data_IF_242112432277
#
_entry.id   IF_242112432277
#
_cell.length_a   1.000
_cell.length_b   1.000
_cell.length_c   1.000
_cell.angle_alpha   90.00
_cell.angle_beta   90.00
_cell.angle_gamma   90.00
#
_symmetry.space_group_name_H-M   'P 1'
#
loop_
_entity.id
_entity.type
_entity.pdbx_description
1 polymer ?
#
# COMPACT_ATOMS: atom_id res chain seq x y z
N UNK A 1 17.21 -35.16 44.61
CA UNK A 1 17.94 -35.07 43.69
C UNK A 1 17.00 -35.21 42.36
N UNK A 2 15.67 -35.02 41.93
CA UNK A 2 14.64 -35.56 41.27
C UNK A 2 14.17 -34.18 40.77
N UNK A 3 14.79 -32.92 40.35
CA UNK A 3 13.99 -32.00 40.18
C UNK A 3 14.77 -31.18 38.92
N UNK A 4 15.78 -31.95 38.24
CA UNK A 4 16.44 -31.38 36.90
C UNK A 4 15.76 -32.30 36.22
N UNK A 5 14.78 -32.79 35.67
CA UNK A 5 14.66 -33.84 34.32
C UNK A 5 13.35 -32.96 33.95
N UNK A 6 12.44 -31.72 34.21
CA UNK A 6 11.74 -31.12 33.57
C UNK A 6 12.14 -30.25 33.02
N UNK A 7 13.67 -29.38 33.55
CA UNK A 7 13.66 -28.05 32.97
C UNK A 7 14.00 -27.93 31.40
N UNK A 8 14.31 -29.02 30.71
CA UNK A 8 14.23 -28.97 29.17
C UNK A 8 13.04 -28.84 28.45
N UNK A 9 12.11 -29.57 29.09
CA UNK A 9 10.36 -29.80 28.45
C UNK A 9 9.68 -28.07 28.94
N UNK A 10 10.07 -27.44 29.99
CA UNK A 10 9.81 -25.79 30.68
C UNK A 10 10.74 -24.93 29.48
N UNK A 11 11.74 -25.36 28.80
CA UNK A 11 12.66 -24.55 28.15
C UNK A 11 11.83 -24.60 26.41
N UNK A 12 11.47 -25.97 26.26
CA UNK A 12 10.89 -26.01 24.89
C UNK A 12 9.31 -25.77 24.76
N UNK A 13 8.89 -25.16 25.67
CA UNK A 13 7.17 -25.00 25.69
C UNK A 13 7.51 -23.48 25.83
N UNK A 14 9.02 -23.28 25.95
CA UNK A 14 8.72 -21.64 26.34
C UNK A 14 9.18 -20.73 24.59
N UNK A 15 9.30 -21.63 23.82
CA UNK A 15 10.01 -21.01 22.67
C UNK A 15 8.89 -21.32 21.83
N UNK A 16 7.52 -22.33 22.14
CA UNK A 16 6.33 -22.35 21.21
C UNK A 16 5.69 -21.29 21.04
N UNK A 17 5.60 -19.86 22.13
CA UNK A 17 4.90 -19.27 22.38
C UNK A 17 5.28 -17.55 21.47
N UNK A 18 6.05 -17.45 20.58
CA UNK A 18 6.72 -16.41 19.89
C UNK A 18 6.40 -16.46 18.23
N UNK A 19 5.26 -17.13 17.87
CA UNK A 19 4.64 -16.86 17.00
C UNK A 19 3.36 -15.72 16.64
N UNK A 20 4.20 -14.51 16.77
CA UNK A 20 2.55 -13.93 16.54
C UNK A 20 3.07 -13.69 14.68
N UNK A 21 1.73 -14.20 14.07
CA UNK A 21 1.55 -13.86 12.64
C UNK A 21 1.53 -12.50 12.31
N UNK A 22 2.47 -11.70 12.71
CA UNK A 22 2.11 -10.05 11.90
C UNK A 22 1.64 -10.52 10.26
N UNK A 23 0.46 -10.33 10.55
CA UNK A 23 -0.15 -9.93 9.31
C UNK A 23 0.02 -8.99 8.14
N UNK A 24 0.49 -9.83 6.98
CA UNK A 24 1.93 -8.48 6.47
C UNK A 24 0.90 -7.92 5.49
N UNK A 25 -0.41 -7.73 5.52
CA UNK A 25 -1.25 -7.07 5.07
C UNK A 25 -2.57 -6.38 5.88
N UNK A 26 -2.77 -5.06 5.39
CA UNK A 26 -3.87 -4.03 6.52
C UNK A 26 -5.08 -4.94 6.16
N UNK A 27 -5.97 -4.70 7.82
CA UNK A 27 -7.36 -4.86 8.01
C UNK A 27 -8.04 -3.73 6.99
N UNK A 28 -7.29 -2.66 6.89
CA UNK A 28 -8.11 -1.06 6.62
C UNK A 28 -8.72 -1.53 5.27
N UNK A 29 -10.12 -0.75 5.33
CA UNK A 29 -10.99 -1.05 4.05
C UNK A 29 -9.75 -0.26 2.74
N UNK A 30 -10.33 -1.46 1.89
CA UNK A 30 -9.94 -1.51 0.06
C UNK A 30 -11.00 -2.10 -0.22
N UNK A 31 -11.30 -1.57 -1.37
CA UNK A 31 -11.93 -2.76 -2.78
C UNK A 31 -11.43 -1.63 -4.20
N UNK A 32 -10.54 -2.01 -4.68
CA UNK A 32 -10.48 -1.45 -6.31
C UNK A 32 -9.94 -2.52 -7.23
N UNK A 33 -10.89 -2.32 -8.27
CA UNK A 33 -10.85 -3.62 -9.16
C UNK A 33 -10.95 -2.44 -10.61
N UNK A 34 -9.84 -2.34 -11.44
CA UNK A 34 -9.76 -1.71 -12.25
C UNK A 34 -9.15 -1.78 -13.93
N UNK A 35 -9.85 -1.85 -14.76
CA UNK A 35 -9.19 -2.36 -16.21
C UNK A 35 -8.39 -1.40 -16.93
N UNK A 36 -7.13 -1.13 -16.93
CA UNK A 36 -6.63 0.17 -17.27
C UNK A 36 -6.58 -0.15 -19.11
N UNK A 37 -7.23 -1.26 -20.00
CA UNK A 37 -6.92 -2.04 -20.82
C UNK A 37 -8.23 -0.97 -21.95
N UNK A 38 -9.38 -0.61 -20.88
CA UNK A 38 -10.81 0.49 -21.38
C UNK A 38 -9.90 1.65 -21.53
N UNK A 39 -9.47 2.22 -20.40
CA UNK A 39 -9.14 3.52 -20.17
C UNK A 39 -7.76 3.78 -20.84
N UNK A 40 -6.88 2.91 -20.93
CA UNK A 40 -5.22 3.04 -21.53
C UNK A 40 -4.27 4.42 -20.47
N UNK A 41 -4.95 4.29 -19.51
CA UNK A 41 -3.72 5.47 -18.96
C UNK A 41 -2.58 5.71 -18.52
N UNK A 42 -1.50 6.03 -19.16
CA UNK A 42 -0.47 5.96 -19.29
C UNK A 42 -0.14 6.27 -18.11
N UNK A 43 -0.16 7.36 -16.98
CA UNK A 43 0.18 7.16 -15.89
C UNK A 43 0.45 5.92 -14.57
N UNK A 44 -0.94 5.23 -15.17
CA UNK A 44 -1.32 3.85 -14.07
C UNK A 44 -0.77 2.96 -14.91
N UNK A 45 -0.27 2.71 -16.01
CA UNK A 45 0.27 1.55 -16.83
C UNK A 45 1.86 1.69 -16.82
N UNK A 46 2.39 2.96 -15.96
CA UNK A 46 3.93 3.02 -15.94
C UNK A 46 4.31 2.39 -14.25
N UNK A 47 3.11 2.23 -13.66
CA UNK A 47 3.28 1.63 -12.17
C UNK A 47 3.10 0.26 -12.48
N UNK A 48 2.02 -0.01 -13.35
CA UNK A 48 1.63 -1.57 -13.68
C UNK A 48 2.91 -2.39 -14.54
N UNK A 49 3.51 -1.37 -15.01
CA UNK A 49 4.99 -2.48 -15.93
C UNK A 49 6.18 -2.52 -14.84
N UNK A 50 6.21 -3.87 -14.61
CA UNK A 50 7.15 -5.16 -14.26
C UNK A 50 8.68 -4.39 -14.70
N UNK A 51 8.80 -3.94 -15.88
CA UNK A 51 10.02 -3.74 -16.71
C UNK A 51 10.65 -2.50 -15.82
N UNK A 52 9.59 -2.05 -14.76
CA UNK A 52 9.88 0.01 -14.81
C UNK A 52 9.80 0.21 -13.20
N UNK A 53 10.71 -1.21 -12.20
CA UNK A 53 10.11 -1.03 -10.87
C UNK A 53 10.65 -0.19 -10.12
N UNK A 54 9.98 0.61 -9.15
CA UNK A 54 10.16 2.07 -8.76
C UNK A 54 9.32 2.93 -8.97
N UNK A 55 8.45 2.59 -10.14
CA UNK A 55 7.24 3.35 -10.46
C UNK A 55 6.35 3.58 -10.01
N UNK A 56 5.98 4.33 -8.79
CA UNK A 56 4.51 4.33 -8.15
C UNK A 56 3.32 5.49 -9.00
N UNK A 57 2.34 4.74 -8.52
CA UNK A 57 1.16 5.78 -8.55
C UNK A 57 0.16 5.95 -7.56
N UNK A 58 -0.27 6.96 -7.09
CA UNK A 58 -1.69 7.46 -6.36
C UNK A 58 -2.52 7.61 -6.84
N UNK A 59 -3.93 6.50 -6.68
CA UNK A 59 -5.04 6.70 -7.38
C UNK A 59 -5.82 7.47 -6.10
N UNK A 60 -6.72 8.10 -6.22
CA UNK A 60 -7.65 8.87 -5.77
C UNK A 60 -9.08 9.00 -6.26
N UNK A 61 -10.11 9.31 -5.88
CA UNK A 61 -11.41 9.86 -6.29
C UNK A 61 -12.04 11.16 -6.04
N UNK A 62 -12.41 11.64 -7.18
CA UNK A 62 -12.83 13.02 -6.66
C UNK A 62 -14.17 13.01 -7.61
N UNK A 63 -14.60 14.39 -7.40
CA UNK A 63 -16.30 14.85 -7.97
C UNK A 63 -16.28 16.20 -8.27
N UNK A 64 -16.19 16.18 -9.85
CA UNK A 64 -16.27 17.61 -10.54
C UNK A 64 -17.73 17.56 -11.07
N UNK A 65 -18.45 18.57 -11.00
CA UNK A 65 -19.49 18.98 -11.43
C UNK A 65 -20.72 17.53 -11.41
N UNK A 66 -20.47 16.80 -10.89
CA UNK A 66 -21.54 15.68 -10.27
C UNK A 66 -20.62 14.32 -10.51
N UNK A 67 -19.97 14.45 -11.62
CA UNK A 67 -19.23 13.56 -12.12
C UNK A 67 -17.76 13.36 -11.33
N UNK A 68 -17.77 11.84 -11.17
CA UNK A 68 -16.78 10.79 -10.47
C UNK A 68 -15.46 10.83 -11.51
N UNK A 69 -14.36 11.27 -11.03
CA UNK A 69 -13.31 11.41 -11.79
C UNK A 69 -12.47 10.33 -10.53
N UNK A 70 -11.32 9.62 -11.58
CA UNK A 70 -10.50 8.43 -10.86
C UNK A 70 -9.16 9.40 -11.05
N UNK A 71 -8.57 9.67 -10.54
CA UNK A 71 -6.75 10.43 -10.47
C UNK A 71 -5.97 9.53 -9.95
N UNK A 72 -4.96 9.80 -11.39
CA UNK A 72 -3.40 8.76 -11.42
C UNK A 72 -2.76 9.93 -11.44
N UNK A 73 -1.35 9.69 -10.23
CA UNK A 73 -0.72 10.77 -9.89
C UNK A 73 0.75 9.98 -9.61
N UNK A 74 1.92 9.90 -10.74
CA UNK A 74 3.20 9.32 -10.66
C UNK A 74 3.95 9.76 -9.68
N UNK A 75 4.83 9.09 -8.91
CA UNK A 75 6.07 9.74 -7.89
C UNK A 75 7.11 10.44 -8.97
N UNK A 76 6.99 10.90 -10.33
CA UNK A 76 7.30 11.55 -11.56
C UNK A 76 6.80 12.96 -11.50
N UNK A 77 5.46 12.69 -11.18
CA UNK A 77 4.49 13.58 -11.30
C UNK A 77 3.98 13.64 -12.13
N UNK A 78 4.09 12.96 -13.03
CA UNK A 78 2.87 13.08 -14.15
C UNK A 78 1.66 12.72 -13.77
N UNK A 79 0.58 13.17 -14.04
CA UNK A 79 -0.82 13.52 -13.66
C UNK A 79 -2.32 12.80 -14.60
N UNK A 80 -2.87 12.29 -14.53
CA UNK A 80 -3.95 12.48 -15.43
C UNK A 80 -5.19 12.12 -14.79
N UNK A 81 -6.20 12.33 -15.11
CA UNK A 81 -7.81 12.39 -14.40
C UNK A 81 -8.92 11.88 -15.47
N UNK A 82 -9.67 10.78 -15.27
CA UNK A 82 -10.57 9.92 -16.21
C UNK A 82 -11.93 10.14 -15.56
N UNK A 83 -12.59 10.65 -16.42
CA UNK A 83 -14.48 9.99 -15.85
C UNK A 83 -14.55 8.94 -15.29
N UNK A 84 -14.62 8.28 -14.50
CA UNK A 84 -15.33 7.31 -13.63
C UNK A 84 -16.46 6.35 -15.03
N UNK A 85 -16.60 5.02 -15.60
CA UNK A 85 -17.68 4.77 -16.18
C UNK A 85 -18.65 4.21 -15.95
N UNK A 86 -19.97 4.11 -16.29
CA UNK A 86 -21.18 3.45 -15.43
C UNK A 86 -20.87 2.23 -14.97
N UNK A 87 -20.07 1.27 -15.25
CA UNK A 87 -19.88 -0.09 -14.80
C UNK A 87 -18.68 0.57 -13.17
N UNK A 88 -17.65 1.19 -13.19
CA UNK A 88 -17.03 1.64 -12.10
C UNK A 88 -17.81 2.79 -11.13
N UNK A 89 -18.77 3.12 -11.20
CA UNK A 89 -19.75 4.08 -10.64
C UNK A 89 -20.47 3.18 -9.69
N UNK A 90 -21.13 1.43 -10.13
CA UNK A 90 -21.20 0.89 -9.45
C UNK A 90 -20.74 -0.13 -8.64
N UNK A 91 -19.23 0.21 -9.17
CA UNK A 91 -18.42 -0.63 -8.87
C UNK A 91 -18.29 -0.24 -6.85
N UNK A 92 -18.41 1.20 -6.75
CA UNK A 92 -18.33 1.64 -5.12
C UNK A 92 -17.15 1.13 -4.88
N UNK A 93 -15.98 2.05 -5.67
CA UNK A 93 -14.39 1.85 -4.76
C UNK A 93 -14.57 2.23 -3.79
N UNK A 94 -13.46 1.74 -2.89
CA UNK A 94 -12.68 2.05 -1.48
C UNK A 94 -11.79 2.17 -1.45
N UNK A 95 -11.14 3.34 -1.76
CA UNK A 95 -9.37 3.40 -1.91
C UNK A 95 -9.02 3.89 -0.77
N UNK A 96 -8.54 2.89 0.01
CA UNK A 96 -7.94 2.85 1.43
C UNK A 96 -8.73 3.56 2.23
N UNK A 97 -7.88 3.87 3.60
CA UNK A 97 -8.72 4.72 4.51
C UNK A 97 -9.56 5.81 4.61
N UNK A 98 -8.73 6.71 3.83
CA UNK A 98 -9.00 8.03 3.26
C UNK A 98 -8.64 8.28 2.18
N UNK A 99 -9.72 7.34 0.88
CA UNK A 99 -9.70 7.86 -0.62
C UNK A 99 -8.35 8.20 -0.71
N UNK A 100 -7.04 6.86 -0.80
CA UNK A 100 -5.87 7.48 -1.88
C UNK A 100 -5.48 5.67 -1.22
N UNK A 101 -4.98 4.90 -2.17
CA UNK A 101 -4.06 4.23 -2.60
C UNK A 101 -2.68 4.16 -3.30
N UNK A 102 -1.54 3.93 -3.39
CA UNK A 102 -0.51 4.14 -3.99
C UNK A 102 0.01 2.18 -4.12
N UNK A 103 0.08 2.05 -5.42
CA UNK A 103 0.39 0.94 -6.68
C UNK A 103 1.64 1.35 -7.03
N UNK A 104 2.08 -0.27 -7.36
CA UNK A 104 3.48 -0.28 -8.13
C UNK A 104 4.26 -0.95 -7.73
N UNK A 105 5.54 -1.13 -8.42
CA UNK A 105 6.42 -2.97 -8.39
C UNK A 105 7.64 -2.02 -7.43
N UNK A 106 7.79 -2.74 -6.56
CA UNK A 106 9.31 -2.70 -5.84
C UNK A 106 10.55 -2.73 -6.48
N UNK A 107 11.52 -1.94 -6.52
CA UNK A 107 12.84 -2.20 -7.17
C UNK A 107 14.09 -2.44 -6.40
N UNK A 108 13.53 -2.55 -4.83
CA UNK A 108 14.67 -3.25 -4.22
C UNK A 108 14.84 -4.64 -3.38
N UNK A 109 13.13 -5.09 -3.43
CA UNK A 109 13.18 -6.45 -2.51
C UNK A 109 12.59 -7.17 -3.69
N UNK A 110 12.98 -9.04 -3.82
CA UNK A 110 12.02 -9.22 -4.74
C UNK A 110 11.91 -10.72 -4.23
N UNK A 111 11.01 -11.12 -5.43
CA UNK A 111 10.30 -12.73 -4.42
C UNK A 111 11.19 -13.73 -4.43
N UNK A 112 10.69 -15.02 -3.98
CA UNK A 112 11.59 -16.08 -3.73
C UNK A 112 11.86 -16.59 -5.04
N UNK A 113 11.44 -16.32 -6.30
CA UNK A 113 11.74 -16.43 -7.45
C UNK A 113 12.62 -15.63 -8.23
N UNK A 114 12.88 -14.13 -7.66
CA UNK A 114 13.60 -13.10 -8.51
C UNK A 114 12.83 -12.42 -9.37
N UNK A 115 11.56 -12.27 -8.81
CA UNK A 115 10.42 -11.10 -9.88
C UNK A 115 10.31 -10.49 -8.55
N UNK A 116 10.08 -8.95 -9.39
CA UNK A 116 9.60 -7.56 -8.25
C UNK A 116 8.34 -7.86 -7.73
N UNK A 117 8.31 -7.49 -7.16
CA UNK A 117 6.74 -7.47 -6.41
C UNK A 117 6.19 -6.65 -6.58
N UNK A 118 5.02 -6.71 -7.23
CA UNK A 118 3.60 -5.70 -6.90
C UNK A 118 3.38 -5.25 -5.65
N UNK A 119 3.10 -4.34 -5.61
CA UNK A 119 2.31 -3.98 -3.61
C UNK A 119 1.45 -2.68 -4.37
N UNK A 120 0.40 -2.84 -3.25
CA UNK A 120 -0.26 -1.43 -2.97
C UNK A 120 -0.05 -1.00 -1.51
N UNK A 121 0.05 0.08 -1.18
CA UNK A 121 -0.34 0.94 0.02
C UNK A 121 -1.10 1.96 0.29
N UNK A 122 -1.60 2.15 1.80
CA UNK A 122 -2.69 3.15 2.01
C UNK A 122 -2.26 4.88 1.94
N UNK A 123 -2.57 5.39 1.69
CA UNK A 123 -1.87 6.86 1.56
C UNK A 123 -1.78 7.48 2.49
N UNK A 124 -2.33 7.29 3.83
CA UNK A 124 -2.24 7.77 5.22
C UNK A 124 -1.57 7.09 6.03
N UNK A 125 -0.43 8.21 6.62
CA UNK A 125 0.52 7.14 7.99
C UNK A 125 0.08 6.68 8.71
N UNK A 126 0.24 5.88 8.97
CA UNK A 126 -0.28 4.59 9.71
C UNK A 126 0.14 5.45 11.16
N UNK A 127 1.44 6.09 11.59
CA UNK A 127 1.68 6.51 13.10
C UNK A 127 0.50 7.03 13.44
N UNK A 128 0.25 8.28 12.17
CA UNK A 128 -0.38 9.46 12.89
C UNK A 128 -1.75 8.85 12.78
N UNK A 129 -2.35 8.10 12.66
CA UNK A 129 -3.71 7.86 12.58
C UNK A 129 -3.96 6.96 13.48
N UNK A 130 -2.94 6.02 14.25
CA UNK A 130 -2.96 5.61 15.86
C UNK A 130 -2.23 6.88 16.35
N UNK A 131 -1.75 7.64 16.60
CA UNK A 131 -1.55 8.40 17.82
C UNK A 131 -2.73 9.59 17.62
N UNK A 132 -3.00 10.13 16.60
CA UNK A 132 -4.50 11.10 16.92
C UNK A 132 -5.98 10.32 16.83
N UNK A 133 -6.03 8.92 16.72
CA UNK A 133 -7.19 8.26 16.42
C UNK A 133 -8.14 8.89 15.51
N UNK A 134 -7.57 8.92 14.54
CA UNK A 134 -8.23 10.03 13.36
C UNK A 134 -7.46 9.25 11.88
N UNK A 135 -9.02 8.57 11.57
CA UNK A 135 -8.62 8.16 9.94
C UNK A 135 -8.97 8.89 9.04
N UNK A 136 -9.57 9.97 8.68
CA UNK A 136 -9.94 10.61 8.13
C UNK A 136 -9.42 11.94 7.80
N UNK A 137 -8.36 12.46 8.50
CA UNK A 137 -7.37 13.89 8.18
C UNK A 137 -6.64 13.67 6.91
N UNK A 138 -6.59 14.47 6.23
CA UNK A 138 -5.88 14.98 4.86
C UNK A 138 -4.53 15.36 5.14
N UNK A 139 -4.03 15.88 6.19
CA UNK A 139 -2.77 15.94 6.93
C UNK A 139 -1.69 14.93 7.12
N UNK A 140 -2.37 13.73 6.93
CA UNK A 140 -1.75 12.65 7.37
C UNK A 140 -1.47 11.80 6.08
N UNK A 141 -1.72 12.32 4.91
CA UNK A 141 -1.49 11.34 3.84
C UNK A 141 0.43 11.90 3.76
N UNK A 142 0.78 10.88 2.95
CA UNK A 142 2.10 10.81 2.58
C UNK A 142 2.46 10.95 1.73
N UNK A 143 3.04 11.70 0.78
CA UNK A 143 3.77 12.30 -0.32
C UNK A 143 5.25 11.79 -0.99
N UNK A 144 4.77 10.98 -1.98
CA UNK A 144 5.89 10.08 -2.81
C UNK A 144 7.24 11.36 -3.47
N UNK A 145 7.83 10.60 -3.62
CA UNK A 145 9.36 11.52 -4.46
C UNK A 145 9.49 10.48 -5.18
N UNK A 146 10.18 10.83 -6.40
CA UNK A 146 11.31 10.10 -7.75
C UNK A 146 11.79 8.88 -7.48
N UNK A 147 12.50 8.75 -5.71
CA UNK A 147 13.22 7.97 -5.07
C UNK A 147 12.05 6.73 -4.55
N UNK A 148 10.72 7.00 -4.82
CA UNK A 148 10.06 6.24 -3.97
C UNK A 148 10.21 5.69 -2.59
N UNK A 149 10.34 6.92 -2.08
CA UNK A 149 9.78 7.60 -0.83
C UNK A 149 8.76 8.01 -0.45
N UNK A 150 7.79 7.68 0.49
CA UNK A 150 6.86 8.81 1.40
C UNK A 150 6.84 8.66 2.46
N UNK A 151 6.92 10.27 2.02
CA UNK A 151 6.93 10.91 4.20
C UNK A 151 6.07 11.97 4.12
N UNK A 152 5.55 11.79 5.07
CA UNK A 152 4.51 12.38 5.71
C UNK A 152 4.45 13.54 6.48
N UNK A 153 3.62 14.50 5.86
CA UNK A 153 3.45 16.09 5.87
C UNK A 153 3.52 16.56 7.54
N UNK A 154 2.76 15.69 7.96
CA UNK A 154 2.56 15.90 10.15
C UNK A 154 3.76 15.43 10.21
N UNK A 155 4.03 14.29 10.68
CA UNK A 155 5.32 13.42 11.51
C UNK A 155 6.23 13.84 10.26
N UNK A 156 6.88 14.21 9.63
CA UNK A 156 7.92 13.88 8.92
C UNK A 156 8.47 12.29 8.97
N UNK A 157 7.66 11.16 8.57
CA UNK A 157 8.44 10.14 9.12
C UNK A 157 8.12 9.28 7.84
N UNK A 158 9.52 8.87 6.87
CA UNK A 158 9.61 8.56 5.63
C UNK A 158 9.67 6.99 5.65
N UNK A 159 9.14 6.34 4.65
CA UNK A 159 8.83 5.02 4.51
C UNK A 159 9.52 4.89 2.85
N UNK A 160 10.12 3.93 2.82
CA UNK A 160 10.40 3.35 1.58
C UNK A 160 9.53 2.48 0.85
N UNK A 161 9.11 2.45 0.22
CA UNK A 161 8.20 1.92 -0.53
C UNK A 161 8.48 0.51 -1.44
N UNK A 162 9.77 0.99 -1.99
CA UNK A 162 10.74 0.04 -2.64
C UNK A 162 11.33 -1.39 -1.63
N UNK A 163 10.87 -1.25 -0.65
CA UNK A 163 11.73 -2.09 0.35
C UNK A 163 10.54 -2.18 1.04
N UNK A 164 9.18 -2.54 0.41
CA UNK A 164 8.01 -3.15 1.55
C UNK A 164 7.41 -2.21 2.33
N UNK A 165 7.25 -0.91 2.34
CA UNK A 165 6.81 0.76 2.90
C UNK A 165 7.53 0.51 4.10
N UNK A 166 8.88 -0.17 4.41
CA UNK A 166 9.76 -0.01 5.66
C UNK A 166 9.68 1.26 5.88
N UNK A 167 9.64 1.84 7.44
CA UNK A 167 9.85 2.93 8.16
C UNK A 167 11.44 3.25 8.10
N UNK A 168 11.67 4.84 7.71
CA UNK A 168 13.49 4.75 7.21
C UNK A 168 13.87 5.68 8.95
N UNK A 169 12.78 6.48 9.09
CA UNK A 169 13.27 7.29 10.37
C UNK A 169 12.13 7.43 11.49
N UNK A 170 12.19 5.99 11.94
CA UNK A 170 10.74 5.45 13.32
C UNK A 170 12.22 5.55 13.95
N UNK A 171 10.48 5.50 15.44
CA UNK A 171 10.95 5.46 16.79
C UNK A 171 10.69 4.08 17.13
N UNK A 172 10.78 3.72 18.29
CA UNK A 172 10.25 2.32 19.10
C UNK A 172 8.91 1.98 19.04
N UNK A 173 8.11 1.11 18.63
CA UNK A 173 6.94 1.21 17.96
C UNK A 173 6.03 1.79 17.00
N UNK A 174 6.80 2.25 16.13
CA UNK A 174 6.05 2.93 14.70
C UNK A 174 5.99 1.52 14.05
N UNK A 175 5.73 2.01 13.14
CA UNK A 175 5.20 0.80 11.97
C UNK A 175 5.63 1.22 10.39
N UNK A 176 5.48 0.41 9.32
CA UNK A 176 5.66 0.75 7.96
C UNK A 176 4.38 1.16 7.38
N UNK A 177 4.68 1.26 6.54
CA UNK A 177 3.15 1.70 5.46
C UNK A 177 2.26 0.34 5.99
N UNK A 178 1.14 1.13 5.81
CA UNK A 178 -0.44 -0.27 5.79
C UNK A 178 -0.29 -0.54 4.34
N UNK A 179 -0.59 -1.86 3.91
CA UNK A 179 0.15 -2.47 3.02
C UNK A 179 -1.53 -3.61 2.37
N UNK A 180 -1.87 -3.68 1.30
CA UNK A 180 -2.94 -4.18 0.69
C UNK A 180 -2.58 -5.31 -0.22
N UNK A 181 -3.75 -6.76 -0.20
CA UNK A 181 -3.07 -7.54 -1.18
C UNK A 181 -3.64 -6.42 -2.67
N UNK A 182 -2.24 -7.02 -3.31
CA UNK A 182 -2.70 -6.36 -4.65
C UNK A 182 -2.10 -7.45 -6.16
N UNK A 183 -2.72 -7.05 -6.95
CA UNK A 183 -2.53 -8.02 -8.06
C UNK A 183 -2.82 -6.90 -9.67
N UNK A 184 -1.65 -7.03 -10.71
CA UNK A 184 -2.25 -6.33 -12.31
C UNK A 184 -1.66 -8.03 -12.77
N UNK A 185 -1.99 -7.47 -14.19
CA UNK A 185 -2.30 -8.38 -15.60
C UNK A 185 -1.08 -7.35 -16.58
N UNK A 186 -0.54 -6.47 -15.86
CA UNK A 186 0.63 -5.81 -16.67
C UNK A 186 -0.41 -4.09 -17.42
N UNK A 187 0.32 -3.21 -17.71
CA UNK A 187 0.45 -2.11 -18.33
C UNK A 187 -1.07 -1.49 -18.53
N UNK A 188 -1.85 -1.90 -19.20
CA UNK A 188 -2.86 -2.20 -19.75
C UNK A 188 -3.75 -3.28 -19.51
N UNK A 189 -3.63 -3.91 -18.57
CA UNK A 189 -4.00 -4.63 -18.05
C UNK A 189 -5.34 -4.27 -16.47
N UNK A 190 -5.55 -5.53 -16.10
CA UNK A 190 -6.34 -5.65 -14.93
C UNK A 190 -5.12 -5.36 -13.34
N UNK A 191 -6.06 -4.29 -12.84
CA UNK A 191 -5.59 -3.80 -11.66
C UNK A 191 -6.37 -4.46 -10.20
N UNK A 192 -6.23 -5.39 -9.46
CA UNK A 192 -7.08 -5.37 -8.33
C UNK A 192 -6.17 -4.85 -6.52
N UNK A 193 -7.15 -4.31 -6.46
CA UNK A 193 -6.17 -3.94 -4.64
C UNK A 193 -7.86 -3.72 -3.90
N UNK A 194 -7.21 -5.25 -2.47
CA UNK A 194 -8.07 -5.48 -1.70
C UNK A 194 -7.26 -5.82 0.16
N UNK A 195 -8.03 -5.50 0.80
CA UNK A 195 -8.11 -5.88 2.60
C UNK A 195 -7.93 -6.70 2.09
N UNK A 196 -6.87 -7.68 3.32
CA UNK A 196 -6.71 -8.76 3.52
C UNK A 196 -8.11 -8.83 4.56
N UNK A 197 -8.83 -10.43 4.82
CA UNK A 197 -9.82 -10.65 5.04
C UNK A 197 -9.39 -11.58 6.55
#
# INVERSE_FOLDING_TARGET
MKKLRYLPFYLLTLLLLSCKADNEYSTWPCRFAYDNGIHQDATLASAMDVNVPGMFCLITESVQGGVKYLNFKSNYNDESSLPETEAEKRAEYILGLNNGIIVGFQNAVLDAYGNAIFVAYDVQCPNCVRQYNNTLSPNYRVVMNDKGIATCSKCGRRYDMNSGGVLQNGQEGDTGLEKYAASTSGPYGHLSVFRHR
#
